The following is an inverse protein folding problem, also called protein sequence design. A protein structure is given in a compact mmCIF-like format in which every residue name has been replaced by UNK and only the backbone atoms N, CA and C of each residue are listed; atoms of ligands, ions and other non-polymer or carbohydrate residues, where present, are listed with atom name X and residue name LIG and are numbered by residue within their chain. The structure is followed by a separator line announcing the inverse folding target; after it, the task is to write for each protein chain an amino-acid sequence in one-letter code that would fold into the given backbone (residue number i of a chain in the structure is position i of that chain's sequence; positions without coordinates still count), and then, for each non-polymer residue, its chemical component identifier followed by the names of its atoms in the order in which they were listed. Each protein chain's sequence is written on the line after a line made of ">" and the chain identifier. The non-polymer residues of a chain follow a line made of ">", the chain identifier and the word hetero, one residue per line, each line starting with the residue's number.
data_IF_884833379959
#
_entry.id   IF_884833379959
#
_cell.length_a   1.000
_cell.length_b   1.000
_cell.length_c   1.000
_cell.angle_alpha   90.00
_cell.angle_beta   90.00
_cell.angle_gamma   90.00
#
_symmetry.space_group_name_H-M   'P 1'
#
loop_
_entity.id
_entity.type
_entity.pdbx_description
1 polymer ?
#
# COMPACT_ATOMS: atom_id res chain seq x y z
N UNK A 1 27.63 -10.06 2.18
CA UNK A 1 26.52 -11.25 2.07
C UNK A 1 26.41 -11.83 3.25
N UNK A 2 24.93 -11.00 3.55
CA UNK A 2 24.87 -11.44 5.18
C UNK A 2 24.27 -12.42 5.14
N UNK A 3 24.53 -13.56 5.82
CA UNK A 3 23.79 -14.79 5.86
C UNK A 3 22.31 -14.48 6.37
N UNK A 4 21.17 -14.73 5.83
CA UNK A 4 19.58 -14.74 6.01
C UNK A 4 19.53 -15.45 7.59
N UNK A 5 19.17 -14.79 8.53
CA UNK A 5 18.59 -15.29 9.72
C UNK A 5 17.76 -15.98 9.45
N UNK A 6 17.94 -17.24 9.13
CA UNK A 6 16.38 -18.20 8.83
C UNK A 6 15.48 -18.22 10.38
N UNK A 7 14.17 -17.04 10.46
CA UNK A 7 13.86 -17.38 11.21
C UNK A 7 12.85 -18.83 10.99
N UNK A 8 13.04 -20.00 11.81
CA UNK A 8 12.08 -21.17 11.58
C UNK A 8 10.22 -21.51 11.07
N UNK A 9 10.00 -19.47 11.14
CA UNK A 9 8.49 -20.00 11.81
C UNK A 9 7.86 -18.86 10.53
N UNK A 10 7.60 -19.12 9.58
CA UNK A 10 7.05 -18.19 8.47
C UNK A 10 5.80 -18.82 8.29
N UNK A 11 4.45 -18.94 9.07
CA UNK A 11 3.50 -19.38 8.70
C UNK A 11 2.78 -18.74 7.57
N UNK A 12 3.10 -17.22 7.49
CA UNK A 12 2.80 -16.34 6.28
C UNK A 12 2.98 -16.15 5.65
N UNK A 13 4.79 -15.87 5.46
CA UNK A 13 5.75 -14.97 4.51
C UNK A 13 7.72 -15.19 4.85
N UNK A 14 7.96 -15.53 3.69
CA UNK A 14 9.13 -14.79 3.54
C UNK A 14 9.83 -14.21 2.63
N UNK A 15 10.04 -12.54 3.27
CA UNK A 15 10.73 -11.71 1.88
C UNK A 15 11.70 -11.76 1.44
N UNK A 16 12.16 -12.76 1.27
CA UNK A 16 13.64 -13.24 1.03
C UNK A 16 13.33 -14.39 -0.09
N UNK A 17 12.42 -15.11 0.45
CA UNK A 17 12.29 -16.47 -0.74
C UNK A 17 11.93 -15.97 -1.72
N UNK A 18 12.63 -16.48 -2.96
CA UNK A 18 12.74 -15.97 -4.67
C UNK A 18 11.69 -17.24 -4.79
N UNK A 19 11.35 -18.19 -4.09
CA UNK A 19 10.22 -19.02 -4.57
C UNK A 19 8.98 -18.88 -4.34
N UNK A 20 8.15 -18.33 -4.71
CA UNK A 20 7.21 -17.74 -4.69
C UNK A 20 6.28 -17.99 -3.91
N UNK A 21 5.92 -17.43 -2.45
CA UNK A 21 4.79 -17.96 -1.77
C UNK A 21 3.83 -18.80 -2.32
N UNK A 22 2.60 -18.73 -1.16
CA UNK A 22 1.53 -19.62 -1.75
C UNK A 22 1.12 -18.96 -2.81
N UNK A 23 0.53 -19.86 -3.67
CA UNK A 23 0.19 -19.38 -5.02
C UNK A 23 -1.18 -18.74 -4.77
N UNK A 24 -2.21 -17.81 -5.76
CA UNK A 24 -2.96 -16.87 -5.40
C UNK A 24 -4.09 -17.86 -5.00
N UNK A 25 -5.06 -19.05 -5.60
CA UNK A 25 -6.10 -19.87 -5.04
C UNK A 25 -5.62 -20.94 -4.06
N UNK A 26 -4.84 -20.83 -3.59
CA UNK A 26 -4.36 -21.34 -1.95
C UNK A 26 -4.31 -20.33 -0.89
N UNK A 27 -4.00 -18.87 -1.27
CA UNK A 27 -3.93 -17.70 -0.71
C UNK A 27 -5.89 -17.58 -0.18
N UNK A 28 -6.76 -17.66 -1.51
CA UNK A 28 -7.98 -17.41 -1.52
C UNK A 28 -9.16 -18.69 -0.59
N UNK A 29 -8.11 -19.76 -1.04
CA UNK A 29 -9.01 -20.98 -0.15
C UNK A 29 -8.43 -20.96 1.49
N UNK A 30 -7.01 -20.38 1.89
CA UNK A 30 -7.10 -20.99 3.20
C UNK A 30 -7.74 -19.32 3.62
N UNK A 31 -8.08 -17.84 3.32
CA UNK A 31 -8.76 -17.16 3.56
C UNK A 31 -10.39 -17.31 3.80
N UNK A 32 -10.93 -17.79 2.79
CA UNK A 32 -11.90 -18.58 3.33
C UNK A 32 -12.61 -19.74 3.67
N UNK A 33 -11.69 -20.79 3.71
CA UNK A 33 -11.58 -21.44 5.31
C UNK A 33 -11.58 -20.87 6.27
N UNK A 34 -10.41 -19.96 6.92
CA UNK A 34 -10.65 -19.20 7.92
C UNK A 34 -12.58 -18.41 8.66
N UNK A 35 -12.41 -18.13 7.22
CA UNK A 35 -14.12 -17.15 7.42
C UNK A 35 -15.35 -18.57 7.73
N UNK A 36 -15.32 -18.92 6.64
CA UNK A 36 -15.87 -20.29 7.11
C UNK A 36 -16.25 -21.09 7.94
N UNK A 37 -14.84 -21.43 8.62
CA UNK A 37 -14.63 -22.42 9.96
C UNK A 37 -15.22 -21.83 11.05
N UNK A 38 -14.82 -20.27 10.95
CA UNK A 38 -15.53 -19.34 11.71
C UNK A 38 -16.92 -19.48 11.73
N UNK A 39 -17.56 -19.24 10.69
CA UNK A 39 -18.87 -18.90 10.12
C UNK A 39 -19.79 -20.31 10.67
N UNK A 40 -19.20 -21.42 10.59
CA UNK A 40 -19.52 -22.83 10.88
C UNK A 40 -19.93 -22.60 12.71
N UNK A 41 -18.63 -22.56 13.38
CA UNK A 41 -18.88 -22.62 14.66
C UNK A 41 -19.26 -21.36 15.51
N UNK A 42 -20.03 -20.35 14.64
CA UNK A 42 -20.66 -19.29 15.26
C UNK A 42 -21.96 -19.74 15.07
N UNK A 43 -22.62 -20.16 14.13
CA UNK A 43 -23.64 -20.97 13.36
C UNK A 43 -24.21 -22.33 14.69
N UNK A 44 -23.27 -22.92 14.47
CA UNK A 44 -23.55 -24.30 15.74
C UNK A 44 -23.54 -23.67 17.02
N UNK A 45 -23.15 -22.69 17.58
CA UNK A 45 -23.09 -22.20 19.00
C UNK A 45 -24.30 -21.38 19.27
N UNK A 46 -24.97 -21.00 18.37
CA UNK A 46 -26.13 -20.14 18.42
C UNK A 46 -27.56 -21.28 18.91
N UNK A 47 -28.22 -20.62 19.99
CA UNK A 47 -29.05 -21.30 20.12
C UNK A 47 -30.67 -21.13 19.17
N UNK A 48 -30.59 -20.53 18.31
CA UNK A 48 -31.92 -19.73 17.27
C UNK A 48 -30.83 -19.74 16.38
N UNK A 49 -30.69 -20.47 14.59
CA UNK A 49 -30.31 -19.87 13.68
C UNK A 49 -30.53 -18.90 13.28
N UNK A 50 -31.96 -18.01 13.18
CA UNK A 50 -32.11 -17.30 12.32
C UNK A 50 -31.31 -16.09 13.24
N UNK A 51 -30.91 -16.14 14.82
CA UNK A 51 -29.96 -15.00 15.10
C UNK A 51 -28.91 -14.96 13.78
N UNK A 52 -28.15 -15.89 13.48
CA UNK A 52 -27.10 -15.97 12.47
C UNK A 52 -27.25 -15.23 11.56
N UNK A 53 -28.61 -14.85 10.89
CA UNK A 53 -28.95 -13.79 9.81
C UNK A 53 -28.94 -12.61 10.23
N UNK A 54 -30.25 -12.43 11.75
CA UNK A 54 -30.44 -11.25 11.71
C UNK A 54 -29.80 -10.49 12.32
N UNK A 55 -28.45 -10.96 12.88
CA UNK A 55 -27.50 -10.00 13.62
C UNK A 55 -26.18 -9.84 12.38
N UNK A 56 -26.78 -10.29 11.32
CA UNK A 56 -25.59 -10.07 10.41
C UNK A 56 -23.70 -11.24 10.85
N UNK A 57 -24.33 -12.25 11.70
CA UNK A 57 -22.63 -12.89 12.12
C UNK A 57 -22.02 -13.08 10.80
N UNK A 58 -22.62 -13.76 9.63
CA UNK A 58 -21.96 -14.39 8.35
C UNK A 58 -21.92 -13.33 7.30
N UNK A 59 -21.70 -11.55 7.95
CA UNK A 59 -20.87 -10.96 7.63
C UNK A 59 -19.67 -10.34 8.27
N UNK A 60 -19.47 -10.84 9.44
CA UNK A 60 -18.53 -10.63 10.52
C UNK A 60 -17.45 -12.06 9.74
N UNK A 61 -18.25 -12.88 9.09
CA UNK A 61 -17.43 -14.47 8.50
C UNK A 61 -16.65 -13.96 7.64
N UNK A 62 -17.10 -13.35 6.81
CA UNK A 62 -16.71 -12.46 5.45
C UNK A 62 -15.55 -11.40 5.58
N UNK A 63 -15.87 -10.60 7.24
CA UNK A 63 -14.89 -9.89 7.28
C UNK A 63 -13.64 -10.47 7.42
N UNK A 64 -13.62 -11.75 8.32
CA UNK A 64 -12.26 -12.60 8.90
C UNK A 64 -11.82 -13.06 7.33
N UNK A 65 -12.60 -13.79 6.38
CA UNK A 65 -11.88 -13.59 5.12
C UNK A 65 -11.50 -12.74 4.68
N UNK A 66 -11.58 -11.93 4.36
CA UNK A 66 -11.35 -10.58 3.48
C UNK A 66 -10.52 -9.96 4.36
N UNK A 67 -10.36 -9.71 5.25
CA UNK A 67 -8.75 -9.15 6.44
C UNK A 67 -8.05 -10.20 5.91
N UNK A 68 -8.43 -11.29 6.39
CA UNK A 68 -6.89 -12.66 6.27
C UNK A 68 -6.40 -12.31 4.79
N UNK A 69 -7.68 -12.67 3.64
CA UNK A 69 -7.09 -12.14 2.48
C UNK A 69 -6.28 -10.82 1.97
N UNK A 70 -6.38 -9.81 2.40
CA UNK A 70 -5.53 -8.41 2.36
C UNK A 70 -4.96 -9.19 2.92
N UNK A 71 -4.76 -9.07 4.30
CA UNK A 71 -3.00 -9.20 4.77
C UNK A 71 -2.14 -10.38 3.95
N UNK A 72 -2.49 -11.65 3.22
CA UNK A 72 -1.69 -11.94 2.41
C UNK A 72 -1.30 -11.24 1.12
N UNK A 73 -1.86 -10.46 0.64
CA UNK A 73 -1.63 -9.16 -0.46
C UNK A 73 -1.18 -8.22 -0.17
N UNK A 74 -1.29 -7.80 1.18
CA UNK A 74 -0.30 -6.45 1.90
C UNK A 74 0.89 -7.34 1.71
N UNK A 75 1.25 -8.47 2.06
CA UNK A 75 2.90 -8.70 2.14
C UNK A 75 3.20 -8.99 0.75
N UNK A 76 2.47 -9.28 -0.26
CA UNK A 76 2.90 -9.27 -1.13
C UNK A 76 3.12 -7.79 -2.52
N UNK A 77 2.05 -7.43 -1.79
CA UNK A 77 2.77 -5.86 -2.48
C UNK A 77 4.07 -5.42 -1.78
N UNK A 78 3.85 -5.89 -0.32
CA UNK A 78 5.71 -5.06 0.30
C UNK A 78 6.61 -5.44 -0.53
N UNK A 79 6.52 -7.01 -0.51
CA UNK A 79 7.54 -7.60 -1.42
C UNK A 79 7.96 -7.06 -2.87
N UNK A 80 6.40 -6.65 -3.41
CA UNK A 80 6.64 -6.55 -4.99
C UNK A 80 7.51 -5.27 -4.69
N UNK A 81 6.89 -4.20 -3.99
CA UNK A 81 7.48 -2.99 -4.07
C UNK A 81 8.94 -2.38 -3.77
N UNK A 82 9.36 -3.63 -2.36
CA UNK A 82 10.54 -3.59 -2.23
C UNK A 82 11.46 -4.22 -3.29
N UNK A 83 11.23 -4.59 -4.22
CA UNK A 83 11.63 -5.85 -5.11
C UNK A 83 11.89 -4.62 -6.38
N UNK A 84 10.87 -3.68 -6.75
CA UNK A 84 10.74 -2.88 -7.50
C UNK A 84 12.05 -1.58 -7.16
N UNK A 85 11.79 -0.99 -5.78
CA UNK A 85 12.55 0.30 -5.85
C UNK A 85 13.72 -0.39 -5.24
N UNK A 86 14.38 -1.85 -5.53
CA UNK A 86 16.05 -1.98 -5.36
C UNK A 86 15.87 -2.10 -6.73
N UNK A 87 15.47 -2.21 -7.50
CA UNK A 87 16.07 -2.55 -9.11
C UNK A 87 15.79 -0.68 -9.51
N UNK A 88 15.26 0.21 -8.88
CA UNK A 88 15.03 1.29 -9.45
C UNK A 88 16.51 1.83 -8.97
N UNK A 89 16.60 1.90 -7.31
CA UNK A 89 18.01 2.74 -6.86
C UNK A 89 19.23 2.10 -7.39
N UNK A 90 19.34 1.11 -7.37
CA UNK A 90 20.62 0.18 -8.32
C UNK A 90 21.80 0.14 -7.13
N UNK A 91 22.18 1.00 -7.37
CA UNK A 91 23.67 1.41 -6.14
C UNK A 91 23.41 1.76 -5.01
N UNK A 92 22.22 2.82 -5.09
CA UNK A 92 21.98 3.76 -3.71
C UNK A 92 21.36 2.58 -2.70
N UNK A 93 21.67 2.26 -1.95
CA UNK A 93 21.34 1.30 -0.81
C UNK A 93 20.63 2.26 0.16
N UNK A 94 19.21 2.14 0.21
CA UNK A 94 18.85 2.87 1.37
C UNK A 94 19.08 2.04 2.78
N UNK A 95 19.09 1.97 3.60
CA UNK A 95 19.25 0.99 4.53
C UNK A 95 17.54 0.51 4.90
N UNK A 96 16.99 -0.05 4.17
CA UNK A 96 15.23 -0.39 4.60
C UNK A 96 15.24 -1.31 5.84
N UNK A 97 16.61 -1.90 6.31
CA UNK A 97 16.67 -3.08 7.59
C UNK A 97 15.36 -2.44 8.84
N UNK A 98 14.92 -1.43 8.67
CA UNK A 98 14.00 -0.74 10.04
C UNK A 98 12.76 -1.39 9.50
N UNK A 99 12.60 -1.36 8.28
CA UNK A 99 10.75 -1.71 7.65
C UNK A 99 11.26 -3.11 7.43
N UNK A 100 12.04 -3.85 6.95
CA UNK A 100 12.17 -5.49 7.26
C UNK A 100 11.98 -5.70 8.61
N UNK A 101 12.60 -4.80 9.87
CA UNK A 101 12.28 -5.55 10.73
C UNK A 101 10.72 -5.20 11.12
N UNK A 102 10.05 -4.22 10.65
CA UNK A 102 8.61 -4.26 11.45
C UNK A 102 7.65 -5.40 10.88
N UNK A 103 8.14 -5.99 9.48
CA UNK A 103 7.69 -6.75 8.75
C UNK A 103 7.15 -8.29 9.50
N UNK A 104 8.37 -8.17 10.52
CA UNK A 104 9.03 -9.27 11.19
C UNK A 104 7.34 -10.00 12.04
N UNK A 105 7.75 -11.57 11.69
CA UNK A 105 6.05 -12.32 12.44
C UNK A 105 6.14 -11.88 13.67
N UNK A 106 7.31 -11.52 14.89
CA UNK A 106 6.38 -10.71 16.06
C UNK A 106 6.03 -10.08 16.04
N UNK A 107 6.46 -8.61 15.26
CA UNK A 107 5.89 -7.15 14.97
C UNK A 107 4.15 -7.82 14.71
N UNK A 108 3.84 -8.45 13.84
CA UNK A 108 2.99 -8.73 12.89
C UNK A 108 2.22 -9.28 13.66
N UNK A 109 2.56 -10.26 15.07
CA UNK A 109 1.26 -10.80 15.82
C UNK A 109 1.59 -10.10 17.09
N UNK A 110 1.93 -9.12 17.29
CA UNK A 110 1.96 -8.45 18.38
C UNK A 110 0.89 -7.06 17.69
N UNK A 111 1.26 -6.73 17.05
CA UNK A 111 -0.28 -5.81 16.47
C UNK A 111 -1.17 -6.53 16.49
N UNK A 112 -1.41 -7.80 15.78
CA UNK A 112 -2.37 -8.56 15.63
C UNK A 112 -3.14 -8.98 17.16
N UNK A 113 -2.66 -9.30 18.06
CA UNK A 113 -2.73 -9.35 19.07
C UNK A 113 -3.89 -8.36 19.66
N UNK A 114 -2.92 -7.04 19.93
CA UNK A 114 -3.34 -5.53 20.25
C UNK A 114 -4.37 -5.40 19.81
N UNK A 115 -4.80 -5.34 18.44
CA UNK A 115 -6.19 -4.74 17.48
C UNK A 115 -6.85 -5.71 17.95
N UNK A 116 -7.03 -6.75 17.66
CA UNK A 116 -7.74 -7.98 18.31
C UNK A 116 -8.29 -7.68 19.30
N UNK A 117 -7.87 -7.89 20.21
CA UNK A 117 -7.99 -6.77 21.99
C UNK A 117 -8.55 -5.47 21.58
N UNK A 118 -8.21 -4.68 20.97
CA UNK A 118 -9.01 -3.33 20.47
C UNK A 118 -10.57 -3.61 19.90
N UNK A 119 -10.34 -4.26 19.40
CA UNK A 119 -11.87 -4.98 18.67
C UNK A 119 -13.29 -5.52 19.65
N UNK A 120 -12.24 -6.20 20.04
CA UNK A 120 -12.78 -7.33 21.21
C UNK A 120 -14.00 -5.72 22.18
N UNK A 121 -12.73 -5.05 22.63
CA UNK A 121 -13.27 -4.49 23.49
C UNK A 121 -14.26 -3.13 23.09
N UNK A 122 -13.72 -2.95 22.07
CA UNK A 122 -15.37 -1.84 20.89
C UNK A 122 -16.59 -2.61 20.91
N UNK A 123 -16.09 -4.13 20.70
CA UNK A 123 -17.53 -4.71 20.66
C UNK A 123 -18.10 -4.39 21.75
N UNK A 124 -17.29 -4.88 22.97
CA UNK A 124 -17.86 -4.85 24.71
C UNK A 124 -18.72 -3.40 24.88
N UNK A 125 -17.90 -2.13 24.27
CA UNK A 125 -18.37 -0.73 24.56
C UNK A 125 -19.81 -1.10 23.76
N UNK A 126 -20.25 -1.27 22.82
CA UNK A 126 -20.96 -0.87 21.86
C UNK A 126 -22.75 -2.09 22.49
N UNK A 127 -21.86 -2.69 23.12
CA UNK A 127 -22.87 -4.04 23.82
C UNK A 127 -23.48 -4.54 22.69
N UNK A 128 -23.03 -6.15 22.82
CA UNK A 128 -23.34 -7.01 22.32
C UNK A 128 -24.55 -7.38 22.48
N UNK A 129 -25.54 -7.81 21.09
CA UNK A 129 -26.94 -7.79 21.52
C UNK A 129 -27.39 -8.85 22.31
N UNK A 130 -28.55 -8.86 23.12
CA UNK A 130 -29.27 -9.63 24.31
C UNK A 130 -28.86 -11.32 23.88
N UNK A 131 -29.60 -11.58 22.76
CA UNK A 131 -30.00 -12.86 22.21
C UNK A 131 -28.33 -13.92 22.33
N UNK A 132 -27.28 -13.15 22.27
CA UNK A 132 -25.89 -13.60 22.51
C UNK A 132 -25.79 -14.18 23.42
N UNK A 133 -26.11 -13.59 25.00
CA UNK A 133 -26.53 -14.11 26.36
C UNK A 133 -26.99 -15.38 26.66
N UNK A 134 -28.11 -15.85 25.72
CA UNK A 134 -28.80 -16.50 26.24
C UNK A 134 -27.84 -17.95 25.87
N UNK A 135 -26.58 -18.13 25.29
CA UNK A 135 -25.72 -19.24 25.28
C UNK A 135 -24.17 -18.76 25.72
N UNK A 136 -23.69 -19.22 26.90
CA UNK A 136 -22.11 -18.75 27.14
C UNK A 136 -21.51 -18.90 25.47
N UNK A 137 -21.61 -20.17 24.52
CA UNK A 137 -21.43 -20.95 23.91
C UNK A 137 -21.02 -19.49 22.64
N UNK A 138 -22.22 -18.72 22.28
CA UNK A 138 -22.92 -18.03 21.55
C UNK A 138 -22.23 -16.81 22.10
N UNK A 139 -22.64 -16.33 22.73
CA UNK A 139 -21.30 -15.11 23.47
C UNK A 139 -19.78 -15.20 23.44
N UNK A 140 -19.17 -16.27 23.73
CA UNK A 140 -17.78 -16.53 23.38
C UNK A 140 -17.72 -16.51 21.78
N UNK A 141 -18.21 -16.81 21.25
CA UNK A 141 -17.92 -17.38 19.72
C UNK A 141 -17.94 -15.78 19.45
N UNK A 142 -19.18 -14.65 19.31
CA UNK A 142 -18.99 -13.75 18.78
C UNK A 142 -17.71 -12.56 19.25
N UNK A 143 -17.11 -12.86 20.85
CA UNK A 143 -16.24 -11.99 20.78
C UNK A 143 -14.87 -12.43 20.82
N UNK A 144 -15.09 -14.06 20.18
CA UNK A 144 -13.73 -14.60 19.20
C UNK A 144 -13.69 -14.01 17.94
N UNK A 145 -14.48 -13.83 17.16
CA UNK A 145 -14.99 -13.35 15.75
C UNK A 145 -14.15 -12.10 16.01
N UNK A 146 -15.14 -11.10 16.98
CA UNK A 146 -14.14 -9.90 16.90
C UNK A 146 -12.80 -9.75 17.26
N UNK A 147 -12.22 -10.53 18.10
CA UNK A 147 -11.19 -10.69 18.07
C UNK A 147 -10.00 -11.34 16.66
N UNK A 148 -10.81 -12.29 15.95
CA UNK A 148 -10.16 -12.66 14.81
C UNK A 148 -9.99 -11.41 14.18
N UNK A 149 -11.29 -10.82 13.47
CA UNK A 149 -11.59 -9.40 12.63
C UNK A 149 -10.65 -8.46 13.11
N UNK A 150 -10.48 -8.43 13.99
CA UNK A 150 -9.42 -7.13 14.48
C UNK A 150 -7.98 -8.09 14.36
N UNK A 151 -7.64 -9.05 15.04
CA UNK A 151 -6.23 -9.75 14.79
C UNK A 151 -5.48 -9.82 13.44
N UNK A 152 -6.48 -10.08 12.09
CA UNK A 152 -5.75 -9.78 10.76
C UNK A 152 -6.46 -8.72 10.49
N UNK A 153 -6.91 -7.82 10.84
CA UNK A 153 -7.08 -6.09 10.72
C UNK A 153 -5.61 -5.62 10.98
N UNK A 154 -5.12 -5.52 12.49
CA UNK A 154 -4.08 -5.58 13.39
C UNK A 154 -2.70 -5.90 12.53
N UNK A 155 -2.39 -6.59 12.06
CA UNK A 155 -1.63 -7.13 10.78
C UNK A 155 -1.46 -6.34 9.79
N UNK A 156 -2.42 -6.08 9.24
CA UNK A 156 -2.55 -5.77 8.26
C UNK A 156 -2.28 -4.08 7.92
N UNK A 157 -2.96 -3.62 9.30
CA UNK A 157 -2.42 -1.64 9.47
C UNK A 157 -1.06 -1.89 10.19
N UNK A 158 -0.49 -2.90 10.89
CA UNK A 158 1.20 -2.62 10.37
C UNK A 158 1.91 -2.69 9.19
N UNK A 159 1.32 -3.84 8.09
CA UNK A 159 1.83 -3.92 7.19
C UNK A 159 1.61 -2.27 6.02
N UNK A 160 0.65 -2.14 6.31
CA UNK A 160 -0.04 -0.78 5.64
C UNK A 160 1.43 0.65 5.99
N UNK A 161 1.24 0.41 7.29
CA UNK A 161 2.65 1.40 8.00
C UNK A 161 3.93 1.29 7.10
N UNK A 162 4.12 -0.06 7.59
CA UNK A 162 5.35 -0.25 6.61
C UNK A 162 5.42 -0.25 5.53
N UNK A 163 4.50 -0.43 4.28
CA UNK A 163 4.60 0.03 2.87
C UNK A 163 4.73 2.03 2.80
N UNK A 164 3.81 2.59 3.65
CA UNK A 164 3.96 3.81 3.63
C UNK A 164 5.36 4.32 4.40
N UNK A 165 6.06 3.86 5.27
CA UNK A 165 7.66 4.48 5.72
C UNK A 165 8.39 3.99 4.52
N UNK A 166 7.72 3.01 4.07
CA UNK A 166 8.93 2.51 2.78
C UNK A 166 9.28 3.46 1.89
N UNK A 167 8.29 3.40 1.46
CA UNK A 167 7.95 5.27 0.36
C UNK A 167 8.52 6.51 0.63
N UNK A 168 8.05 6.36 1.71
CA UNK A 168 8.67 8.11 2.22
C UNK A 168 10.16 7.84 2.46
N UNK A 169 10.87 6.36 2.92
CA UNK A 169 12.43 6.85 2.81
C UNK A 169 12.82 6.32 1.59
N UNK A 170 12.17 5.88 0.82
CA UNK A 170 12.30 5.52 -0.80
C UNK A 170 12.64 6.90 -1.69
N UNK A 171 11.25 8.00 -1.56
CA UNK A 171 10.80 8.58 -2.25
C UNK A 171 12.33 9.71 -2.73
N UNK A 172 12.86 9.90 -1.60
CA UNK A 172 14.29 10.95 -1.56
C UNK A 172 15.68 10.13 -2.50
N UNK A 173 15.08 8.87 -3.18
CA UNK A 173 16.25 8.06 -3.62
C UNK A 173 15.88 8.72 -5.33
N UNK A 174 14.69 8.99 -5.79
CA UNK A 174 13.66 9.17 -7.20
C UNK A 174 14.84 10.49 -7.45
N UNK A 175 15.09 11.15 -6.73
CA UNK A 175 15.78 12.40 -7.31
C UNK A 175 16.70 12.38 -8.33
N UNK A 176 17.37 10.98 -8.23
CA UNK A 176 19.08 10.45 -8.69
C UNK A 176 18.47 9.81 -9.73
N UNK A 177 17.07 8.77 -9.76
CA UNK A 177 17.00 7.14 -10.45
C UNK A 177 15.72 7.47 -11.51
N UNK A 178 15.29 8.24 -11.69
CA UNK A 178 14.27 8.70 -12.76
C UNK A 178 14.74 8.46 -14.20
N UNK A 179 14.36 7.41 -14.97
CA UNK A 179 14.36 8.09 -16.47
C UNK A 179 13.38 8.23 -16.98
N UNK A 180 13.81 9.56 -17.53
CA UNK A 180 12.80 10.80 -18.28
C UNK A 180 12.10 9.75 -19.46
N UNK A 181 13.34 8.89 -20.43
CA UNK A 181 12.73 8.02 -21.21
C UNK A 181 12.22 6.99 -21.18
N UNK A 182 11.68 6.45 -20.06
CA UNK A 182 10.83 4.85 -19.55
C UNK A 182 9.85 4.94 -20.31
N UNK A 183 9.43 4.21 -21.02
CA UNK A 183 8.08 3.87 -22.03
C UNK A 183 6.84 4.01 -20.77
N UNK A 184 6.41 4.27 -19.68
CA UNK A 184 5.71 4.61 -19.17
C UNK A 184 5.56 5.42 -18.62
N UNK A 185 6.02 6.46 -18.87
CA UNK A 185 5.68 7.97 -18.91
C UNK A 185 5.62 8.48 -17.67
N UNK A 186 6.48 7.75 -16.53
CA UNK A 186 6.28 7.85 -15.34
C UNK A 186 7.61 7.92 -14.64
N UNK A 187 8.82 7.41 -15.00
CA UNK A 187 10.36 7.50 -15.07
C UNK A 187 10.48 6.01 -14.40
N UNK A 188 10.24 5.05 -14.86
CA UNK A 188 9.87 3.37 -13.87
C UNK A 188 8.83 3.29 -13.09
N UNK A 189 8.40 4.06 -12.42
CA UNK A 189 7.36 3.94 -11.44
C UNK A 189 6.23 3.87 -11.20
N UNK A 190 5.51 3.38 -12.78
CA UNK A 190 3.52 3.16 -12.67
C UNK A 190 3.53 2.23 -11.81
N UNK A 191 3.90 1.19 -12.07
CA UNK A 191 4.05 -0.27 -11.29
C UNK A 191 4.18 -0.57 -9.56
N UNK A 192 4.56 0.96 -8.86
CA UNK A 192 4.74 1.59 -7.52
C UNK A 192 3.27 1.85 -7.64
N UNK A 193 2.65 2.89 -7.69
CA UNK A 193 1.14 3.27 -8.47
C UNK A 193 0.08 2.17 -8.01
N UNK A 194 -0.28 1.15 -9.05
CA UNK A 194 -0.65 0.30 -9.55
C UNK A 194 -0.99 -0.88 -8.16
N UNK A 195 -0.13 -1.33 -7.70
CA UNK A 195 0.04 -1.84 -6.21
C UNK A 195 -0.44 -1.33 -5.34
N UNK A 196 -0.43 0.03 -5.44
CA UNK A 196 -1.21 0.81 -3.77
C UNK A 196 -2.67 1.00 -4.12
N UNK A 197 -2.76 1.37 -5.56
CA UNK A 197 -4.44 1.02 -5.80
C UNK A 197 -4.93 -0.24 -5.81
N UNK A 198 -4.76 -1.06 -5.98
CA UNK A 198 -5.48 -2.18 -5.29
C UNK A 198 -5.00 -2.60 -4.31
N UNK A 199 -4.11 -2.31 -3.27
CA UNK A 199 -3.86 -2.46 -1.77
C UNK A 199 -5.30 -1.82 -1.23
N UNK A 200 -5.42 -0.45 -1.55
CA UNK A 200 -6.04 0.50 -0.99
C UNK A 200 -7.58 0.36 -1.16
N UNK A 201 -7.72 -0.34 -2.72
CA UNK A 201 -9.02 -1.26 -3.09
C UNK A 201 -9.42 -2.11 -1.90
N UNK A 202 -8.56 -2.87 -1.59
CA UNK A 202 -8.96 -4.26 -1.22
C UNK A 202 -9.62 -3.82 0.54
N UNK A 203 -8.46 -2.56 1.32
CA UNK A 203 -8.97 -2.22 2.23
C UNK A 203 -9.80 -1.47 2.36
N UNK A 204 -10.51 -0.52 1.40
CA UNK A 204 -11.84 0.16 1.41
C UNK A 204 -12.75 -0.92 1.04
N UNK A 205 -12.43 -2.39 0.56
CA UNK A 205 -14.01 -3.54 0.89
C UNK A 205 -14.02 -3.46 2.01
N UNK A 206 -12.84 -3.93 2.94
CA UNK A 206 -12.86 -4.71 4.45
C UNK A 206 -13.74 -3.49 4.81
N UNK A 207 -13.47 -2.06 4.89
CA UNK A 207 -13.92 -0.92 5.11
C UNK A 207 -15.88 -1.29 4.67
N UNK A 208 -16.41 -1.54 3.66
CA UNK A 208 -17.91 -1.66 3.21
C UNK A 208 -18.07 -2.23 4.32
N UNK A 209 -17.70 -3.67 4.22
CA UNK A 209 -17.99 -4.64 4.92
C UNK A 209 -18.09 -4.90 6.74
N UNK A 210 -17.31 -3.85 7.15
CA UNK A 210 -17.22 -3.91 8.88
C UNK A 210 -18.45 -2.45 8.96
N UNK A 211 -18.48 -1.86 7.72
CA UNK A 211 -19.51 -0.74 7.83
C UNK A 211 -20.94 -1.57 7.57
N UNK A 212 -21.00 -2.35 6.98
CA UNK A 212 -22.75 -3.22 6.43
C UNK A 212 -22.46 -4.22 7.90
N UNK A 213 -21.70 -4.64 8.84
CA UNK A 213 -21.55 -5.51 9.71
C UNK A 213 -21.97 -4.48 11.32
N UNK A 214 -21.46 -3.32 11.21
CA UNK A 214 -21.25 -2.18 12.25
C UNK A 214 -23.16 -1.64 12.06
N UNK A 215 -23.56 -1.53 11.00
CA UNK A 215 -25.08 -0.93 10.88
C UNK A 215 -25.78 -2.05 10.70
N UNK A 216 -25.47 -3.12 10.80
CA UNK A 216 -26.66 -4.40 10.48
C UNK A 216 -26.87 -5.17 11.91
N UNK A 217 -26.24 -4.59 13.03
CA UNK A 217 -26.08 -5.48 14.19
C UNK A 217 -26.60 -4.39 15.20
N UNK A 218 -27.89 -5.19 16.46
CA UNK A 218 -28.64 -4.52 17.31
C UNK A 218 -27.45 -4.74 18.08
N UNK A 219 -27.10 -3.13 18.23
CA UNK A 219 -25.84 -2.48 19.72
C UNK A 219 -26.52 -2.35 20.80
N UNK A 220 -26.62 -2.79 22.00
CA UNK A 220 -27.39 -2.58 23.30
C UNK A 220 -27.03 -0.79 23.80
N UNK A 221 -26.13 -0.57 23.25
CA UNK A 221 -25.64 0.82 24.10
C UNK A 221 -25.15 2.02 23.04
N UNK A 222 -25.68 1.94 21.93
CA UNK A 222 -25.71 3.02 20.95
C UNK A 222 -26.79 4.25 21.04
N UNK A 223 -27.46 3.83 22.57
CA UNK A 223 -28.14 5.35 22.84
C UNK A 223 -26.86 6.17 23.70
N UNK A 224 -25.83 5.75 24.34
CA UNK A 224 -24.88 6.76 24.60
C UNK A 224 -24.27 7.23 24.13
N UNK A 225 -24.50 8.68 23.75
CA UNK A 225 -23.35 9.54 23.29
C UNK A 225 -21.74 9.48 22.58
N UNK A 226 -21.22 8.88 23.78
CA UNK A 226 -19.38 8.16 23.50
C UNK A 226 -19.63 7.35 23.35
N UNK A 227 -20.59 6.06 23.09
CA UNK A 227 -20.85 4.56 22.44
C UNK A 227 -20.87 5.24 20.65
N UNK A 228 -21.76 6.38 20.30
CA UNK A 228 -22.09 6.08 18.87
C UNK A 228 -20.41 7.19 18.29
N UNK A 229 -19.81 7.65 18.76
CA UNK A 229 -18.55 8.52 18.77
C UNK A 229 -17.73 7.39 18.40
N UNK A 230 -17.36 6.07 19.37
CA UNK A 230 -16.50 5.09 19.14
C UNK A 230 -17.04 4.23 18.14
N UNK A 231 -18.26 4.14 17.88
CA UNK A 231 -18.90 3.41 16.59
C UNK A 231 -18.43 4.50 15.37
N UNK A 232 -18.09 5.55 15.73
CA UNK A 232 -18.48 6.90 13.73
C UNK A 232 -16.66 6.46 13.65
N UNK A 233 -16.05 6.55 14.85
CA UNK A 233 -14.74 6.43 14.60
C UNK A 233 -14.21 4.93 13.90
N UNK A 234 -14.59 3.67 14.86
CA UNK A 234 -14.22 2.56 14.16
C UNK A 234 -14.99 2.08 13.02
N UNK A 235 -16.11 2.98 12.56
CA UNK A 235 -16.37 2.83 10.80
C UNK A 235 -15.57 3.34 9.91
N UNK A 236 -14.88 4.71 10.59
CA UNK A 236 -14.59 5.42 9.71
C UNK A 236 -12.88 4.94 9.25
N UNK A 237 -12.48 4.51 10.39
CA UNK A 237 -11.38 3.84 10.42
C UNK A 237 -10.35 3.04 9.20
N UNK A 238 -11.18 2.26 8.40
CA UNK A 238 -10.75 1.39 7.18
C UNK A 238 -10.36 2.15 6.02
N UNK A 239 -11.24 3.22 5.88
CA UNK A 239 -11.63 4.09 5.26
C UNK A 239 -10.44 5.32 4.86
N UNK A 240 -10.38 5.99 6.11
CA UNK A 240 -9.09 6.66 6.21
C UNK A 240 -7.57 5.89 6.30
N UNK A 241 -7.81 4.53 6.24
CA UNK A 241 -6.09 3.83 5.79
C UNK A 241 -6.31 3.86 4.70
N UNK A 242 -7.55 3.32 3.57
CA UNK A 242 -7.53 3.60 2.36
C UNK A 242 -7.00 4.33 1.75
N UNK A 243 -7.54 5.75 2.03
CA UNK A 243 -7.20 6.63 1.61
C UNK A 243 -5.28 7.43 1.83
N UNK A 244 -5.13 7.02 2.81
CA UNK A 244 -3.92 7.32 3.76
C UNK A 244 -2.52 6.75 2.61
N UNK A 245 -3.27 5.13 2.16
CA UNK A 245 -2.50 4.33 1.90
C UNK A 245 -1.85 4.61 0.37
N UNK A 246 -2.73 5.47 -0.24
CA UNK A 246 -3.14 5.75 -1.55
C UNK A 246 -1.86 7.31 -2.04
N UNK A 247 -2.49 8.20 -0.82
CA UNK A 247 -2.52 9.38 -0.92
C UNK A 247 -0.94 9.87 0.19
N UNK A 248 -0.70 9.38 1.18
CA UNK A 248 0.75 9.51 1.55
C UNK A 248 1.71 9.05 0.58
N UNK A 249 1.91 8.01 0.17
CA UNK A 249 3.19 7.60 -0.90
C UNK A 249 3.00 8.23 -1.58
N UNK A 250 1.86 8.74 -2.46
CA UNK A 250 1.74 9.47 -4.05
C UNK A 250 1.51 11.18 -3.88
N UNK A 251 2.07 11.27 -2.62
CA UNK A 251 2.43 13.06 -2.46
C UNK A 251 3.62 12.86 -2.31
N UNK A 252 4.37 11.89 -1.70
CA UNK A 252 6.13 11.88 -1.58
C UNK A 252 6.57 11.68 -2.57
N UNK A 253 6.03 11.07 -3.52
CA UNK A 253 6.66 10.83 -4.92
C UNK A 253 6.73 12.17 -5.40
N UNK A 254 5.37 12.61 -5.88
CA UNK A 254 5.02 13.28 -6.71
C UNK A 254 6.03 14.46 -6.66
N UNK A 255 6.32 15.27 -5.22
CA UNK A 255 7.23 15.98 -4.64
C UNK A 255 8.53 15.77 -4.99
N UNK A 256 8.47 14.47 -5.07
CA UNK A 256 10.26 14.46 -5.50
C UNK A 256 10.53 14.47 -7.13
N UNK A 257 9.50 13.56 -8.32
CA UNK A 257 9.62 13.42 -9.22
C UNK A 257 9.19 15.23 -9.77
N UNK A 258 8.85 15.73 -9.26
CA UNK A 258 8.80 17.62 -9.49
C UNK A 258 10.14 18.61 -9.29
N UNK A 259 10.71 17.80 -7.86
CA UNK A 259 12.25 18.32 -7.90
C UNK A 259 13.17 18.16 -9.16
N UNK A 260 13.51 16.48 -9.07
CA UNK A 260 13.74 15.62 -9.98
C UNK A 260 13.65 16.90 -11.69
N UNK A 261 12.34 17.12 -12.02
CA UNK A 261 12.04 17.47 -13.31
C UNK A 261 12.73 18.93 -13.07
N UNK A 262 12.84 19.68 -12.28
CA UNK A 262 13.12 21.21 -11.62
C UNK A 262 14.58 20.97 -11.73
N UNK A 263 15.07 20.27 -11.04
CA UNK A 263 16.65 20.21 -11.20
C UNK A 263 17.48 19.93 -12.54
N UNK A 264 16.64 18.55 -13.36
CA UNK A 264 17.68 18.25 -14.77
C UNK A 264 17.03 19.51 -15.57
N UNK A 265 15.80 20.03 -15.79
CA UNK A 265 15.25 20.75 -16.77
C UNK A 265 16.50 22.38 -16.27
N UNK A 266 16.55 22.66 -15.05
CA UNK A 266 17.76 23.71 -15.08
C UNK A 266 18.88 23.29 -15.47
N UNK A 267 19.42 22.22 -15.33
CA UNK A 267 20.98 21.72 -15.63
C UNK A 267 20.81 21.82 -17.13
N UNK A 268 19.79 21.23 -17.89
CA UNK A 268 19.31 21.19 -19.27
C UNK A 268 19.58 22.63 -20.23
N UNK A 269 18.60 23.55 -19.69
CA UNK A 269 18.91 25.08 -20.07
C UNK A 269 20.11 25.51 -19.50
N UNK A 270 20.81 25.51 -18.72
CA UNK A 270 22.00 25.89 -18.38
C UNK A 270 23.19 25.86 -19.76
N UNK A 271 23.10 24.00 -19.67
CA UNK A 271 24.03 23.29 -20.81
C UNK A 271 23.74 23.89 -21.84
N UNK A 272 22.63 24.01 -22.62
CA UNK A 272 22.03 24.82 -24.02
C UNK A 272 22.02 26.24 -24.30
N UNK A 273 22.50 27.01 -23.00
CA UNK A 273 23.02 28.75 -23.04
C UNK A 273 24.39 28.28 -23.23
N UNK A 274 25.42 27.61 -22.44
CA UNK A 274 26.29 27.38 -22.75
C UNK A 274 26.56 26.94 -24.34
N UNK A 275 26.17 26.12 -24.46
CA UNK A 275 26.43 25.52 -26.09
C UNK A 275 26.39 26.75 -27.20
N UNK A 276 24.79 27.44 -26.97
CA UNK A 276 24.20 27.84 -27.93
C UNK A 276 25.50 29.51 -27.55
N UNK A 277 25.97 29.83 -26.96
CA UNK A 277 26.99 31.07 -26.83
C UNK A 277 27.97 30.53 -27.70
N UNK A 278 28.62 29.44 -27.43
CA UNK A 278 29.76 28.37 -28.39
C UNK A 278 29.39 28.44 -30.34
N UNK A 279 28.32 28.04 -30.27
CA UNK A 279 27.32 27.86 -31.29
C UNK A 279 27.89 29.38 -32.39
N UNK A 280 27.46 30.36 -31.56
CA UNK A 280 26.96 31.44 -31.91
C UNK A 280 28.45 32.63 -32.69
N UNK A 281 29.54 31.62 -31.78
CA UNK A 281 30.96 32.32 -31.85
C UNK A 281 31.66 31.77 -33.13
N UNK A 282 31.04 30.59 -33.50
CA UNK A 282 31.13 30.01 -34.75
C UNK A 282 30.39 30.23 -36.09
N UNK A 283 29.32 31.18 -35.77
CA UNK A 283 28.71 31.66 -36.81
C UNK A 283 29.26 32.49 -38.08
N UNK A 284 30.43 33.05 -37.34
CA UNK A 284 30.84 34.16 -38.30
C UNK A 284 32.53 33.64 -39.16
N UNK A 285 32.60 31.97 -39.05
CA UNK A 285 33.67 31.85 -39.02
C UNK A 285 32.84 30.44 -40.30
N UNK A 286 34.19 30.67 -41.70
CA UNK A 286 33.71 29.86 -42.59
C UNK A 286 34.71 28.74 -43.43
N UNK A 287 35.63 28.55 -42.21
CA UNK A 287 36.30 27.37 -41.83
C UNK A 287 36.02 25.74 -42.15
N UNK A 288 36.79 25.01 -43.38
CA UNK A 288 36.11 23.35 -43.05
C UNK A 288 36.15 22.68 -41.49
N UNK A 289 37.27 23.17 -40.81
CA UNK A 289 36.98 22.98 -39.95
C UNK A 289 36.04 22.25 -38.71
N UNK A 290 36.01 24.18 -38.52
CA UNK A 290 34.95 24.58 -38.18
C UNK A 290 32.98 24.68 -38.41
N UNK A 291 32.80 24.06 -39.64
CA UNK A 291 31.66 23.20 -40.09
C UNK A 291 31.68 22.00 -39.56
N UNK A 292 32.69 21.44 -39.49
CA UNK A 292 32.23 20.14 -38.29
C UNK A 292 31.78 19.80 -36.63
N UNK A 293 32.67 20.90 -36.31
CA UNK A 293 32.42 21.51 -35.26
C UNK A 293 30.86 22.26 -34.75
N UNK A 294 30.44 22.98 -35.48
CA UNK A 294 29.18 23.46 -35.67
C UNK A 294 28.10 22.97 -35.86
N UNK A 295 28.31 21.88 -36.98
CA UNK A 295 27.45 20.49 -36.80
C UNK A 295 26.95 19.55 -35.80
N UNK A 296 28.22 19.49 -35.46
CA UNK A 296 28.33 18.92 -33.94
C UNK A 296 27.57 19.38 -32.77
N UNK A 297 27.91 20.74 -32.67
CA UNK A 297 27.42 21.51 -31.76
C UNK A 297 25.58 21.57 -31.69
N UNK A 298 25.36 21.72 -33.19
CA UNK A 298 24.05 21.51 -33.60
C UNK A 298 23.01 20.06 -33.18
N UNK A 299 23.69 19.15 -33.36
CA UNK A 299 23.51 18.12 -32.79
C UNK A 299 23.29 17.56 -31.27
N UNK A 300 23.89 18.26 -30.66
CA UNK A 300 23.94 18.39 -28.78
C UNK A 300 22.99 19.57 -28.47
N UNK A 301 22.47 20.42 -29.23
CA UNK A 301 21.40 21.19 -29.04
C UNK A 301 20.10 20.77 -28.93
N UNK A 302 20.00 19.81 -30.49
CA UNK A 302 18.72 19.34 -30.65
C UNK A 302 18.76 18.28 -29.61
N UNK A 303 19.56 17.34 -29.20
CA UNK A 303 19.63 16.51 -28.06
C UNK A 303 19.01 16.97 -26.96
N UNK A 304 19.52 18.18 -26.48
CA UNK A 304 18.99 18.84 -24.89
C UNK A 304 18.03 19.34 -25.49
N UNK A 305 17.18 19.56 -26.57
CA UNK A 305 15.82 20.25 -26.80
C UNK A 305 15.28 19.15 -26.68
N UNK A 306 15.27 17.85 -27.32
CA UNK A 306 14.54 16.45 -27.24
C UNK A 306 14.29 15.90 -25.63
N UNK A 307 15.22 16.20 -24.81
CA UNK A 307 15.14 15.79 -23.45
C UNK A 307 14.70 16.86 -22.95
N UNK A 308 14.68 18.52 -23.28
CA UNK A 308 13.50 19.21 -22.80
C UNK A 308 12.14 18.91 -22.71
N UNK A 309 11.77 18.43 -23.98
CA UNK A 309 10.76 18.16 -23.97
C UNK A 309 10.23 16.73 -23.18
N UNK A 310 10.97 15.74 -23.32
CA UNK A 310 10.58 14.26 -22.84
C UNK A 310 10.90 14.56 -21.72
N UNK A 311 11.34 15.68 -20.60
CA UNK A 311 11.29 15.98 -19.10
C UNK A 311 9.66 16.94 -19.46
N UNK A 312 9.38 17.53 -19.99
CA UNK A 312 7.97 18.07 -20.23
C UNK A 312 6.85 17.40 -20.03
N UNK A 313 7.12 16.24 -20.58
CA UNK A 313 6.10 15.08 -21.00
C UNK A 313 5.96 14.15 -19.90
N UNK A 314 6.79 14.00 -19.18
CA UNK A 314 7.16 13.14 -17.70
C UNK A 314 6.31 13.26 -17.02
N UNK A 315 5.24 12.20 -16.52
CA UNK A 315 3.82 12.75 -15.21
C UNK A 315 4.67 12.84 -13.87
N UNK A 316 3.85 14.05 -13.38
CA UNK A 316 4.42 14.15 -12.08
C UNK A 316 4.33 13.09 -11.22
N UNK A 317 3.40 11.73 -10.91
CA UNK A 317 3.28 11.00 -9.99
C UNK A 317 3.18 9.46 -10.41
N UNK A 318 3.37 8.54 -10.10
CA UNK A 318 3.07 7.56 -10.14
C UNK A 318 1.38 6.64 -10.41
N UNK A 319 0.97 7.97 -9.94
CA UNK A 319 -0.79 8.09 -9.66
C UNK A 319 -1.48 8.52 -10.50
N UNK A 320 -0.85 9.19 -11.50
CA UNK A 320 -1.49 10.49 -12.49
C UNK A 320 -1.94 9.20 -13.59
N UNK A 321 -3.69 9.37 -13.54
CA UNK A 321 -4.11 8.60 -14.64
C UNK A 321 -3.78 9.21 -15.49
N UNK A 322 -4.14 8.01 -17.08
CA UNK A 322 -3.83 8.72 -18.36
C UNK A 322 -5.22 10.06 -18.69
N UNK A 323 -4.64 10.85 -18.15
CA UNK A 323 -5.31 12.20 -19.25
C UNK A 323 -5.61 11.37 -20.70
N UNK A 324 -7.05 10.92 -20.34
CA UNK A 324 -7.54 11.16 -22.39
C UNK A 324 -7.60 12.31 -22.42
N UNK A 325 -6.72 12.89 -23.41
CA UNK A 325 -6.87 13.45 -24.97
C UNK A 325 -7.87 12.97 -25.24
#
# INVERSE_FOLDING_TARGET
>A
MAKSQKSNFYPFYDPYSDSGGLGYGSKVGISLGFGAGYALLQYYSLPDKMIFFSENCWILALIISTSSFALYIATDVFRYNLKVMREIEGKYVVSLKVVDEWMSDKWLLLAGFAFGTANTTVGHLLGVPSVFFESTSSLMMVYFGFFLGGFASGMGLLAITAVIVLYLKFAPSLQYTLDPNDPDGNGGIKKLGDTLWLFGGLIGAVGILVSIHMFGVSWTFMHKQYVQFVFLFWVSLPYILAISIVLIPGLAVRRQVSYFKSYKSGQLKQEKVKLYSSYKQFESKEDEEIISEKKELGEKLERIQNELETLKKMRNSHIDGKNSD
#
